data_IF_371761510922
#
_entry.id   IF_371761510922
#
_cell.length_a   1.000
_cell.length_b   1.000
_cell.length_c   1.000
_cell.angle_alpha   90.00
_cell.angle_beta   90.00
_cell.angle_gamma   90.00
#
_symmetry.space_group_name_H-M   'P 1'
#
loop_
_entity.id
_entity.type
_entity.pdbx_description
1 polymer ?
#
# COMPACT_ATOMS: atom_id res chain seq x y z
N UNK A 1 -22.95 2.67 7.35
CA UNK A 1 -23.70 1.65 7.34
C UNK A 1 -22.66 0.58 6.72
N UNK A 2 -22.73 -0.19 7.55
CA UNK A 2 -22.33 -2.03 7.37
C UNK A 2 -23.33 -2.43 6.31
N UNK A 3 -22.97 -2.73 5.51
CA UNK A 3 -23.90 -3.99 4.90
C UNK A 3 -23.99 -5.17 5.20
N UNK A 4 -25.02 -6.03 6.11
CA UNK A 4 -25.23 -6.81 6.32
C UNK A 4 -24.76 -7.74 5.36
N UNK A 5 -23.94 -8.82 5.36
CA UNK A 5 -23.51 -9.74 4.20
C UNK A 5 -22.63 -9.68 3.57
N UNK A 6 -21.75 -8.68 3.38
CA UNK A 6 -20.12 -8.40 3.01
C UNK A 6 -18.98 -8.36 3.70
N UNK A 7 -18.67 -9.60 3.53
CA UNK A 7 -17.26 -9.54 4.46
C UNK A 7 -16.14 -8.84 3.67
N UNK A 8 -15.24 -8.30 4.80
CA UNK A 8 -14.01 -7.81 4.20
C UNK A 8 -13.30 -8.17 3.55
N UNK A 9 -12.37 -7.92 2.62
CA UNK A 9 -11.50 -8.80 2.34
C UNK A 9 -10.38 -8.68 2.84
N UNK A 10 -9.31 -9.79 3.33
CA UNK A 10 -7.99 -9.65 3.99
C UNK A 10 -7.18 -8.40 3.47
N UNK A 11 -7.04 -7.50 3.58
CA UNK A 11 -6.70 -5.81 3.08
C UNK A 11 -5.21 -5.79 3.84
N UNK A 12 -4.01 -5.28 2.87
CA UNK A 12 -2.74 -4.58 3.09
C UNK A 12 -1.92 -3.47 2.35
N UNK A 13 -1.00 -3.26 2.82
CA UNK A 13 -0.28 -2.47 1.75
C UNK A 13 1.33 -2.97 2.02
N UNK A 14 2.19 -2.30 0.81
CA UNK A 14 3.41 -2.22 0.84
C UNK A 14 4.28 -1.32 0.11
N UNK A 15 5.48 -0.39 1.05
CA UNK A 15 5.24 0.63 0.72
C UNK A 15 7.40 0.43 0.07
N UNK A 16 7.47 0.79 -1.09
CA UNK A 16 9.12 0.37 -1.30
C UNK A 16 9.45 1.88 -2.14
N UNK A 17 10.99 1.84 -1.47
CA UNK A 17 11.73 3.32 -2.12
C UNK A 17 11.65 2.92 -3.37
N UNK A 18 11.21 3.49 -4.05
CA UNK A 18 11.80 3.38 -5.32
C UNK A 18 12.98 4.33 -6.20
N UNK A 19 13.56 5.29 -4.86
CA UNK A 19 15.01 5.78 -5.49
C UNK A 19 15.05 6.81 -6.43
N UNK A 20 15.33 6.74 -7.50
CA UNK A 20 15.57 7.06 -8.93
C UNK A 20 14.89 6.86 -10.23
N UNK A 21 14.46 5.64 -9.81
CA UNK A 21 13.35 4.95 -10.58
C UNK A 21 11.91 5.32 -11.17
N UNK A 22 12.69 6.60 -12.15
CA UNK A 22 11.43 7.34 -12.41
C UNK A 22 10.47 6.69 -13.40
N UNK A 23 10.08 5.73 -13.01
CA UNK A 23 8.80 4.58 -14.16
C UNK A 23 8.24 3.63 -13.40
N UNK A 24 7.44 3.08 -13.59
CA UNK A 24 6.33 1.79 -13.11
C UNK A 24 7.16 0.97 -12.86
N UNK A 25 7.27 0.24 -11.43
CA UNK A 25 8.38 -0.89 -11.10
C UNK A 25 7.65 -1.82 -11.89
N UNK A 26 8.69 -2.86 -11.87
CA UNK A 26 8.48 -4.28 -12.68
C UNK A 26 8.35 -5.17 -11.49
N UNK A 27 7.52 -6.83 -12.00
CA UNK A 27 7.91 -7.98 -11.14
C UNK A 27 9.29 -8.00 -10.44
N UNK A 28 10.27 -7.76 -11.47
CA UNK A 28 11.54 -8.54 -11.36
C UNK A 28 12.09 -7.02 -9.94
N UNK A 29 11.58 -6.23 -9.95
CA UNK A 29 11.80 -5.10 -8.91
C UNK A 29 11.54 -5.61 -7.55
N UNK A 30 10.49 -5.82 -7.64
CA UNK A 30 9.87 -6.83 -6.31
C UNK A 30 10.53 -7.79 -5.57
N UNK A 31 10.71 -8.68 -6.65
CA UNK A 31 11.15 -10.24 -6.19
C UNK A 31 13.23 -9.78 -6.18
N UNK A 32 13.67 -8.63 -6.16
CA UNK A 32 15.05 -8.04 -5.60
C UNK A 32 14.94 -7.15 -4.74
N UNK A 33 14.06 -6.34 -4.29
CA UNK A 33 14.00 -5.72 -3.28
C UNK A 33 12.95 -5.97 -2.18
N UNK A 34 13.16 -5.66 -1.13
CA UNK A 34 12.10 -5.42 -0.27
C UNK A 34 10.93 -4.44 0.22
N UNK A 35 9.84 -4.09 0.66
CA UNK A 35 9.18 -3.21 1.39
C UNK A 35 9.99 -2.43 2.35
N UNK A 36 10.38 -1.02 2.15
CA UNK A 36 10.89 -0.52 3.36
C UNK A 36 9.93 -0.28 4.31
N UNK A 37 8.40 -0.31 4.48
CA UNK A 37 7.98 -0.01 5.70
C UNK A 37 6.45 -0.78 4.68
N UNK A 38 5.37 -1.75 5.54
CA UNK A 38 4.44 -2.60 5.16
C UNK A 38 3.10 -2.07 6.28
N UNK A 39 1.85 -2.47 6.33
CA UNK A 39 0.94 -2.57 6.71
C UNK A 39 1.54 -3.97 7.85
N UNK A 40 1.00 -4.04 9.48
CA UNK A 40 1.54 -5.12 10.25
C UNK A 40 0.95 -6.45 9.72
N UNK A 41 -0.26 -6.46 9.27
CA UNK A 41 -0.64 -7.64 8.54
C UNK A 41 -1.52 -7.48 7.54
N UNK A 42 -2.14 -8.57 6.81
CA UNK A 42 -3.56 -8.20 5.92
C UNK A 42 -4.54 -8.89 6.89
N UNK A 43 -5.56 -8.01 6.96
CA UNK A 43 -6.52 -8.03 8.20
C UNK A 43 -7.80 -7.98 7.24
N UNK A 44 -8.67 -8.41 7.41
CA UNK A 44 -10.42 -8.31 7.00
C UNK A 44 -11.15 -7.18 7.92
N UNK A 45 -10.76 -5.54 7.83
CA UNK A 45 -10.29 -4.27 8.21
C UNK A 45 -11.48 -3.37 7.02
N UNK A 46 -12.48 -3.03 7.13
CA UNK A 46 -12.54 -2.09 6.52
C UNK A 46 -11.49 -1.03 6.02
N UNK A 47 -10.69 -0.63 6.70
CA UNK A 47 -9.59 0.37 6.95
C UNK A 47 -8.46 -0.65 7.61
N UNK A 48 -7.21 -0.20 7.07
CA UNK A 48 -5.81 -0.87 7.77
C UNK A 48 -5.17 0.61 7.21
N UNK A 49 -4.63 0.95 8.37
CA UNK A 49 -3.77 1.87 8.16
C UNK A 49 -2.57 1.83 9.39
N UNK A 50 -1.21 3.27 9.09
CA UNK A 50 0.02 2.71 9.26
C UNK A 50 0.78 4.03 9.43
N UNK A 51 1.62 4.21 10.25
CA UNK A 51 1.85 5.68 10.51
C UNK A 51 3.45 5.16 10.73
N UNK A 52 5.00 5.97 9.61
CA UNK A 52 5.85 5.64 9.66
C UNK A 52 6.98 6.70 9.34
N UNK A 53 8.09 6.38 9.75
CA UNK A 53 9.38 7.37 9.65
C UNK A 53 9.97 6.88 8.36
N UNK A 54 10.01 7.62 7.14
CA UNK A 54 10.76 7.22 6.51
C UNK A 54 11.62 8.64 5.48
N UNK A 55 12.51 8.27 5.01
CA UNK A 55 13.85 9.53 4.40
C UNK A 55 12.76 9.87 3.32
N UNK A 56 13.17 11.13 3.25
CA UNK A 56 12.94 12.04 2.03
C UNK A 56 13.55 11.36 0.98
N UNK A 57 12.30 11.39 -0.06
CA UNK A 57 12.85 10.23 -1.30
C UNK A 57 11.21 9.89 -2.49
N UNK A 58 11.25 9.26 -3.19
CA UNK A 58 10.28 8.86 -4.39
C UNK A 58 10.08 6.87 -3.58
N UNK A 59 8.41 7.14 -3.38
CA UNK A 59 8.07 5.82 -3.04
C UNK A 59 7.07 5.35 -3.57
N UNK A 60 6.76 3.88 -3.74
CA UNK A 60 5.35 3.24 -4.27
C UNK A 60 4.71 2.70 -3.33
N UNK A 61 3.74 2.88 -3.09
CA UNK A 61 2.69 2.39 -2.14
C UNK A 61 1.95 0.97 -2.93
N UNK A 62 1.86 0.03 -2.30
CA UNK A 62 1.18 -1.01 -3.14
C UNK A 62 0.23 -1.42 -2.51
N UNK A 63 -1.09 -0.71 -2.41
CA UNK A 63 -2.76 -1.47 -1.49
C UNK A 63 -2.75 -2.96 -2.34
N UNK A 64 -2.76 -3.70 -1.74
CA UNK A 64 -3.61 -4.77 -2.08
C UNK A 64 -4.59 -5.63 -1.18
N UNK A 65 -5.72 -7.01 -1.86
CA UNK A 65 -5.60 -8.06 -0.98
C UNK A 65 -4.57 -8.94 -0.97
N UNK A 66 -4.97 -9.92 0.36
CA UNK A 66 -3.93 -10.87 0.86
C UNK A 66 -4.23 -12.07 -0.30
N UNK A 67 -5.10 -12.68 -1.16
CA UNK A 67 -5.37 -13.28 -2.65
C UNK A 67 -5.42 -13.17 -3.56
N UNK A 68 -4.69 -13.19 -4.36
CA UNK A 68 -4.63 -12.63 -5.66
C UNK A 68 -6.31 -12.94 -6.19
N UNK A 69 -6.73 -12.29 -7.35
CA UNK A 69 -7.81 -12.07 -7.89
C UNK A 69 -9.34 -11.46 -7.19
N UNK A 70 -8.86 -11.26 -6.13
CA UNK A 70 -9.97 -10.61 -5.31
C UNK A 70 -10.35 -9.03 -6.19
N UNK A 71 -11.66 -8.64 -6.30
CA UNK A 71 -11.84 -7.71 -6.60
C UNK A 71 -12.75 -6.82 -5.77
N UNK A 72 -12.34 -5.36 -5.58
CA UNK A 72 -12.74 -4.56 -4.63
C UNK A 72 -12.31 -3.24 -4.98
N UNK A 73 -13.74 -2.29 -4.37
CA UNK A 73 -13.18 -0.94 -4.17
C UNK A 73 -12.20 -0.28 -3.21
N UNK A 74 -11.26 0.64 -3.31
CA UNK A 74 -10.41 1.26 -2.44
C UNK A 74 -10.39 2.18 -2.35
N UNK A 75 -10.17 3.42 -1.45
CA UNK A 75 -9.65 4.62 -1.02
C UNK A 75 -8.09 4.66 -0.60
N UNK A 76 -6.98 5.21 -1.14
CA UNK A 76 -6.27 5.17 -0.77
C UNK A 76 -6.01 6.79 0.41
N UNK A 77 -5.40 6.63 1.39
CA UNK A 77 -5.74 8.30 1.64
C UNK A 77 -3.89 8.64 2.76
N UNK A 78 -3.13 9.67 2.06
CA UNK A 78 -1.98 9.65 2.56
C UNK A 78 -2.39 11.39 3.50
N UNK A 79 -0.64 11.09 4.83
CA UNK A 79 -1.09 11.92 5.49
C UNK A 79 0.58 12.08 5.40
N UNK A 80 1.05 13.41 5.41
CA UNK A 80 1.82 13.53 5.49
C UNK A 80 2.15 15.09 6.32
N UNK A 81 3.37 15.32 7.04
CA UNK A 81 3.65 16.89 7.61
C UNK A 81 4.89 17.45 7.02
N UNK A 82 4.97 16.96 5.80
CA UNK A 82 5.98 18.04 4.37
C UNK A 82 4.61 18.01 3.51
N UNK A 83 5.18 18.79 2.08
CA UNK A 83 5.10 18.32 1.32
C UNK A 83 5.12 16.76 0.38
N UNK A 84 4.14 16.56 -0.44
CA UNK A 84 4.12 15.46 -1.25
C UNK A 84 3.56 15.47 -2.46
N UNK A 85 3.89 15.14 -3.49
CA UNK A 85 3.70 15.20 -4.81
C UNK A 85 3.17 13.88 -5.54
N UNK A 86 2.03 13.45 -5.55
CA UNK A 86 1.90 12.56 -6.65
C UNK A 86 1.61 12.19 -7.42
N UNK A 87 2.26 11.49 -8.36
CA UNK A 87 1.93 11.23 -10.06
C UNK A 87 0.94 9.69 -10.07
#
# INVERSE_FOLDING_TARGET
MRHEGIENLAIGFAIYDMGDHGERLTKAYFQQHKSCARSAAFINLREVSGRFRIAPGNYVIVPSTFEPNEEAEFMLRVYTNGFIESK
#
